data_IF_894550763436
#
_entry.id   IF_894550763436
#
_cell.length_a   1.000
_cell.length_b   1.000
_cell.length_c   1.000
_cell.angle_alpha   90.00
_cell.angle_beta   90.00
_cell.angle_gamma   90.00
#
_symmetry.space_group_name_H-M   'P 1'
#
loop_
_entity.id
_entity.type
_entity.pdbx_description
1 polymer ?
#
# COMPACT_ATOMS: atom_id res chain seq x y z
N UNK A 1 -47.41 -6.78 12.13
CA UNK A 1 -45.73 -5.99 11.70
C UNK A 1 -44.97 -6.82 13.14
N UNK A 2 -44.20 -7.66 13.14
CA UNK A 2 -43.77 -7.98 14.46
C UNK A 2 -42.58 -7.45 14.61
N UNK A 3 -42.59 -6.39 15.44
CA UNK A 3 -41.01 -5.63 16.03
C UNK A 3 -40.51 -6.94 17.13
N UNK A 4 -39.04 -7.21 16.22
CA UNK A 4 -38.44 -8.23 16.86
C UNK A 4 -37.29 -7.40 17.66
N UNK A 5 -37.99 -7.25 18.78
CA UNK A 5 -36.63 -6.48 19.83
C UNK A 5 -35.41 -7.24 20.38
N UNK A 6 -34.52 -7.70 19.74
CA UNK A 6 -33.39 -8.33 19.74
C UNK A 6 -32.51 -7.53 21.07
N UNK A 7 -32.71 -7.51 22.12
CA UNK A 7 -31.84 -7.49 23.34
C UNK A 7 -30.35 -7.42 23.35
N UNK A 8 -29.18 -6.87 22.84
CA UNK A 8 -27.55 -7.02 23.12
C UNK A 8 -27.41 -6.34 24.77
N UNK A 9 -26.38 -7.79 24.87
CA UNK A 9 -25.71 -6.85 26.18
C UNK A 9 -24.49 -6.33 25.25
N UNK A 10 -24.19 -5.17 25.42
CA UNK A 10 -22.85 -4.44 25.74
C UNK A 10 -22.31 -5.02 26.83
N UNK A 11 -21.24 -6.13 26.79
CA UNK A 11 -20.47 -6.14 27.16
C UNK A 11 -19.28 -4.95 27.95
N UNK A 12 -19.79 -3.84 28.85
CA UNK A 12 -19.41 -2.43 29.19
C UNK A 12 -17.74 -3.06 29.81
N UNK A 13 -16.82 -3.10 29.38
CA UNK A 13 -15.70 -3.51 29.60
C UNK A 13 -15.09 -2.52 30.35
N UNK A 14 -14.84 -2.25 31.92
CA UNK A 14 -14.50 -0.85 32.25
C UNK A 14 -12.47 -1.09 31.60
N UNK A 15 -12.83 -0.27 31.03
CA UNK A 15 -11.21 -0.24 30.29
C UNK A 15 -10.57 0.69 31.69
N UNK A 16 -10.04 -0.28 31.91
CA UNK A 16 -8.71 0.08 32.96
C UNK A 16 -7.57 0.46 32.22
N UNK A 17 -6.76 1.40 32.49
CA UNK A 17 -6.12 2.53 31.49
C UNK A 17 -4.62 0.83 32.11
N UNK A 18 -4.50 0.34 30.70
CA UNK A 18 -3.91 -0.87 30.36
C UNK A 18 -4.09 -1.62 29.73
N UNK A 19 -5.68 -1.90 29.52
CA UNK A 19 -5.91 -3.14 28.76
C UNK A 19 -5.76 -2.80 27.64
N UNK A 20 -5.40 -3.89 26.47
CA UNK A 20 -5.10 -4.02 25.26
C UNK A 20 -6.70 -4.39 25.05
N UNK A 21 -6.71 -3.31 23.79
CA UNK A 21 -8.64 -3.45 23.04
C UNK A 21 -7.93 -5.43 22.71
N UNK A 22 -8.68 -5.77 22.89
CA UNK A 22 -8.60 -7.84 22.20
C UNK A 22 -9.26 -7.37 20.78
N UNK A 23 -8.64 -8.35 19.90
CA UNK A 23 -9.72 -8.15 18.48
C UNK A 23 -10.93 -8.90 18.71
N UNK A 24 -12.00 -7.89 18.23
CA UNK A 24 -12.92 -7.99 18.77
C UNK A 24 -14.13 -8.60 17.26
N UNK A 25 -14.45 -9.71 17.14
CA UNK A 25 -14.99 -10.02 16.07
C UNK A 25 -16.63 -9.83 15.86
N UNK A 26 -16.72 -9.02 14.82
CA UNK A 26 -17.95 -8.27 15.24
C UNK A 26 -19.46 -9.08 14.66
N UNK A 27 -19.82 -10.08 14.81
CA UNK A 27 -20.80 -11.02 14.57
C UNK A 27 -21.95 -9.72 13.52
N UNK A 28 -22.96 -10.84 12.80
CA UNK A 28 -24.22 -9.79 11.90
C UNK A 28 -25.00 -9.37 13.24
N UNK A 29 -24.99 -10.12 14.14
CA UNK A 29 -26.08 -9.74 14.82
C UNK A 29 -25.43 -8.02 15.99
N UNK A 30 -24.58 -8.11 15.96
CA UNK A 30 -23.62 -7.39 16.46
C UNK A 30 -23.85 -5.90 15.68
N UNK A 31 -23.89 -5.86 14.65
CA UNK A 31 -23.68 -4.62 13.51
C UNK A 31 -25.72 -4.30 13.37
N UNK A 32 -26.31 -5.08 13.32
CA UNK A 32 -27.68 -5.08 13.38
C UNK A 32 -28.03 -3.68 14.14
N UNK A 33 -27.18 -3.61 15.57
CA UNK A 33 -27.36 -2.65 16.60
C UNK A 33 -26.00 -1.55 16.56
N UNK A 34 -26.11 -0.68 15.57
CA UNK A 34 -25.51 1.07 15.39
C UNK A 34 -24.37 1.12 15.56
N UNK A 35 -23.37 -0.13 14.71
CA UNK A 35 -21.98 0.95 14.70
C UNK A 35 -22.08 1.04 13.11
N UNK A 36 -22.16 1.90 12.90
CA UNK A 36 -21.99 1.97 11.47
C UNK A 36 -20.29 2.99 11.39
N UNK A 37 -19.35 2.07 10.98
CA UNK A 37 -17.96 2.29 10.74
C UNK A 37 -17.86 2.60 9.21
N UNK A 38 -17.96 4.39 9.41
CA UNK A 38 -17.66 5.22 8.42
C UNK A 38 -16.23 5.14 7.98
N UNK A 39 -15.77 4.32 6.68
CA UNK A 39 -14.72 3.97 6.14
C UNK A 39 -13.93 5.43 5.59
N UNK A 40 -13.15 6.58 6.29
CA UNK A 40 -12.35 7.61 6.28
C UNK A 40 -11.69 7.15 4.82
N UNK A 41 -11.30 7.54 3.98
CA UNK A 41 -10.61 7.71 3.28
C UNK A 41 -9.44 9.03 3.54
N UNK A 42 -8.29 8.34 3.96
CA UNK A 42 -6.95 9.49 4.72
C UNK A 42 -6.01 9.00 3.14
N UNK A 43 -5.77 10.66 2.54
CA UNK A 43 -4.84 10.32 1.65
C UNK A 43 -3.27 10.11 2.24
N UNK A 44 -2.10 9.69 2.04
CA UNK A 44 -0.76 8.99 2.39
C UNK A 44 0.20 10.24 1.11
N UNK A 45 -0.76 10.44 0.72
CA UNK A 45 0.43 10.58 -0.85
C UNK A 45 -0.43 11.83 -1.52
N UNK A 46 0.59 13.37 -2.14
CA UNK A 46 -0.40 14.43 -2.43
C UNK A 46 -0.24 13.89 -3.50
N UNK A 47 0.62 13.11 -4.53
CA UNK A 47 0.67 13.34 -5.67
C UNK A 47 1.32 11.87 -6.19
N UNK A 48 0.82 11.33 -7.47
CA UNK A 48 1.12 9.95 -7.69
C UNK A 48 1.10 10.29 -9.27
N UNK A 49 2.18 9.52 -9.81
CA UNK A 49 3.20 9.40 -11.40
C UNK A 49 3.03 7.80 -11.79
N UNK A 50 2.12 7.29 -12.82
CA UNK A 50 2.83 5.95 -13.66
C UNK A 50 3.77 6.75 -14.29
N UNK A 51 4.66 5.40 -14.30
CA UNK A 51 5.72 5.42 -15.72
C UNK A 51 5.23 3.94 -16.19
N UNK A 52 4.82 3.85 -17.00
CA UNK A 52 4.86 2.06 -17.93
C UNK A 52 5.46 2.33 -18.79
N UNK A 53 6.02 1.11 -19.00
CA UNK A 53 6.72 0.38 -19.85
C UNK A 53 6.05 0.05 -21.35
N UNK A 54 6.35 0.44 -21.98
CA UNK A 54 5.60 0.45 -23.35
C UNK A 54 6.75 -0.73 -24.28
N UNK A 55 7.89 -1.20 -23.25
CA UNK A 55 8.71 -1.85 -24.23
C UNK A 55 8.29 -3.32 -24.99
N UNK A 56 9.65 -3.75 -25.73
CA UNK A 56 8.65 -5.29 -26.16
C UNK A 56 9.07 -6.32 -25.53
N UNK A 57 9.76 -6.11 -24.50
CA UNK A 57 10.10 -7.35 -23.74
C UNK A 57 8.66 -7.64 -22.89
N UNK A 58 8.02 -6.21 -22.50
CA UNK A 58 6.40 -6.49 -22.13
C UNK A 58 5.54 -7.81 -22.81
N UNK A 59 5.83 -8.19 -23.65
CA UNK A 59 5.33 -8.86 -24.70
C UNK A 59 5.16 -10.19 -24.10
N UNK A 60 6.47 -10.44 -23.15
CA UNK A 60 6.44 -11.99 -22.51
C UNK A 60 5.26 -12.10 -21.94
N UNK A 61 5.10 -13.49 -20.84
CA UNK A 61 3.87 -13.83 -20.35
C UNK A 61 4.16 -13.44 -19.33
N UNK A 62 3.70 -13.05 -17.95
CA UNK A 62 4.10 -12.76 -16.56
C UNK A 62 3.95 -13.97 -15.79
N UNK A 63 3.99 -15.13 -15.79
CA UNK A 63 4.08 -16.15 -15.68
C UNK A 63 3.54 -17.44 -16.46
N UNK A 64 4.88 -18.26 -16.09
CA UNK A 64 4.89 -19.60 -17.12
C UNK A 64 3.57 -20.25 -17.41
N UNK A 65 1.99 -20.36 -16.75
CA UNK A 65 0.81 -20.58 -17.05
C UNK A 65 0.11 -19.76 -17.66
N UNK A 66 0.50 -18.54 -17.57
CA UNK A 66 -0.41 -17.42 -17.64
C UNK A 66 -0.54 -17.56 -19.50
N UNK A 67 -1.96 -17.14 -19.74
CA UNK A 67 -2.15 -16.92 -21.61
C UNK A 67 -1.93 -15.09 -21.58
N UNK A 68 -1.53 -14.19 -20.99
CA UNK A 68 -1.75 -12.76 -20.59
C UNK A 68 -0.59 -12.21 -20.69
N UNK A 69 0.03 -11.03 -21.27
CA UNK A 69 1.62 -10.51 -21.79
C UNK A 69 1.31 -9.49 -20.20
N UNK A 70 2.71 -9.51 -19.80
CA UNK A 70 3.08 -8.42 -18.80
C UNK A 70 2.16 -7.44 -19.03
N UNK A 71 1.85 -6.96 -20.08
CA UNK A 71 1.53 -5.41 -20.81
C UNK A 71 0.33 -5.49 -20.57
N UNK A 72 -0.28 -6.69 -20.95
CA UNK A 72 -1.95 -7.01 -20.57
C UNK A 72 -2.43 -6.99 -18.87
N UNK A 73 -1.01 -7.54 -18.46
CA UNK A 73 -1.69 -7.49 -16.80
C UNK A 73 -1.96 -6.21 -16.30
N UNK A 74 -0.51 -5.73 -16.65
CA UNK A 74 -0.48 -4.07 -16.30
C UNK A 74 -0.88 -2.65 -16.39
N UNK A 75 -1.88 -3.24 -17.28
CA UNK A 75 -2.88 -2.28 -17.80
C UNK A 75 -4.18 -2.52 -17.45
N UNK A 76 -4.71 -3.68 -17.57
CA UNK A 76 -5.92 -4.33 -16.49
C UNK A 76 -5.79 -3.77 -15.20
N UNK A 77 -3.95 -3.96 -14.34
CA UNK A 77 -4.07 -3.75 -13.14
C UNK A 77 -4.46 -2.14 -13.19
N UNK A 78 -3.53 -1.59 -14.12
CA UNK A 78 -4.34 -0.25 -13.97
C UNK A 78 -5.46 0.59 -13.96
N UNK A 79 -6.47 0.16 -14.89
CA UNK A 79 -7.82 0.35 -14.95
C UNK A 79 -8.13 -0.50 -13.42
N UNK A 80 -8.11 -1.06 -13.11
CA UNK A 80 -9.04 -1.65 -11.88
C UNK A 80 -8.37 -0.85 -10.40
N UNK A 81 -7.51 -0.48 -10.64
CA UNK A 81 -6.76 0.35 -9.53
C UNK A 81 -7.72 1.54 -9.69
N UNK A 82 -7.77 2.09 -10.79
CA UNK A 82 -8.31 3.51 -10.98
C UNK A 82 -9.48 3.58 -10.60
N UNK A 83 -10.63 2.36 -11.08
CA UNK A 83 -11.87 2.11 -10.49
C UNK A 83 -12.04 2.25 -8.98
N UNK A 84 -11.30 1.71 -7.77
CA UNK A 84 -11.40 2.06 -6.65
C UNK A 84 -10.43 3.00 -6.01
N UNK A 85 -9.95 4.01 -6.99
CA UNK A 85 -9.13 4.63 -6.60
C UNK A 85 -10.45 6.30 -5.67
N UNK A 86 -10.35 6.77 -4.49
CA UNK A 86 -11.09 7.44 -4.17
C UNK A 86 -10.43 9.25 -4.86
N UNK A 87 -11.57 10.01 -4.89
CA UNK A 87 -10.98 11.35 -5.54
C UNK A 87 -10.70 12.24 -3.95
N UNK A 88 -9.56 12.26 -3.68
CA UNK A 88 -8.92 12.74 -2.22
C UNK A 88 -7.77 14.01 -3.19
N UNK A 89 -8.08 14.64 -4.00
CA UNK A 89 -7.44 15.74 -4.52
C UNK A 89 -6.10 15.48 -4.49
N UNK A 90 -5.74 14.46 -5.06
CA UNK A 90 -4.57 14.01 -5.69
C UNK A 90 -4.23 15.22 -7.00
N UNK A 91 -2.27 14.80 -7.17
CA UNK A 91 -2.28 15.89 -8.49
C UNK A 91 -1.82 14.19 -9.42
N UNK A 92 -1.90 13.95 -10.64
CA UNK A 92 -1.51 12.65 -11.03
C UNK A 92 -0.67 13.08 -12.46
N UNK A 93 -0.18 11.66 -12.98
CA UNK A 93 0.66 11.82 -14.30
C UNK A 93 0.80 10.07 -14.28
N UNK A 94 0.41 10.29 -15.75
CA UNK A 94 0.68 8.52 -16.84
C UNK A 94 1.65 8.72 -17.94
N UNK A 95 3.12 8.34 -18.14
CA UNK A 95 3.86 8.73 -18.55
C UNK A 95 4.36 7.31 -19.83
N UNK A 96 4.18 6.96 -20.66
CA UNK A 96 5.18 5.91 -21.23
C UNK A 96 6.54 6.27 -21.29
N UNK A 97 7.48 5.00 -21.21
CA UNK A 97 9.02 5.04 -21.73
C UNK A 97 9.00 3.60 -22.20
N UNK A 98 9.64 3.40 -23.53
CA UNK A 98 10.40 2.59 -24.44
C UNK A 98 11.07 3.70 -25.36
N UNK A 99 11.11 3.35 -26.46
CA UNK A 99 11.31 3.96 -27.83
C UNK A 99 10.60 5.37 -28.20
N UNK A 100 9.20 5.14 -27.47
CA UNK A 100 8.18 6.66 -27.80
C UNK A 100 7.71 6.70 -26.68
N UNK A 101 8.40 7.94 -26.11
CA UNK A 101 8.00 8.56 -24.75
C UNK A 101 6.60 9.47 -24.94
N UNK A 102 5.51 9.05 -24.12
CA UNK A 102 4.17 9.86 -24.11
C UNK A 102 3.78 10.65 -22.78
N UNK A 103 3.12 11.78 -22.62
CA UNK A 103 2.95 12.10 -21.63
C UNK A 103 1.12 11.73 -22.22
N UNK A 104 0.63 10.60 -22.02
CA UNK A 104 -0.41 10.42 -21.82
C UNK A 104 -1.58 10.71 -21.08
N UNK A 105 -0.91 11.54 -19.52
CA UNK A 105 -1.68 12.45 -18.78
C UNK A 105 -0.31 13.59 -18.27
N UNK A 106 -0.48 14.34 -18.95
CA UNK A 106 0.54 15.29 -18.09
C UNK A 106 0.38 15.17 -16.47
N UNK A 107 1.31 15.56 -15.36
CA UNK A 107 1.50 15.73 -14.09
C UNK A 107 0.35 17.93 -14.14
N UNK A 108 -0.81 17.04 -13.37
CA UNK A 108 -2.12 18.21 -12.61
C UNK A 108 -2.71 17.31 -12.20
N UNK A 109 -4.07 18.13 -11.45
CA UNK A 109 -5.30 17.53 -10.99
C UNK A 109 -5.35 16.41 -11.37
N UNK A 110 -5.61 15.38 -10.60
CA UNK A 110 -6.72 13.91 -10.51
C UNK A 110 -7.70 14.31 -11.24
N UNK A 111 -8.05 14.02 -12.25
CA UNK A 111 -9.48 13.43 -12.98
C UNK A 111 -9.65 12.07 -13.37
N UNK A 112 -10.46 11.58 -12.81
CA UNK A 112 -10.92 10.07 -13.12
C UNK A 112 -11.46 9.73 -14.33
N UNK A 113 -11.66 10.50 -15.11
CA UNK A 113 -12.51 10.23 -16.17
C UNK A 113 -11.50 10.25 -17.62
N UNK A 114 -10.73 11.71 -17.36
CA UNK A 114 -9.57 12.17 -18.21
C UNK A 114 -8.60 10.77 -17.98
N UNK A 115 -8.37 10.26 -16.68
CA UNK A 115 -7.26 9.33 -16.19
C UNK A 115 -7.75 7.97 -16.89
N UNK A 116 -8.70 7.91 -17.23
CA UNK A 116 -9.40 6.39 -17.49
C UNK A 116 -9.01 6.64 -19.08
N UNK A 117 -9.50 7.57 -19.89
CA UNK A 117 -9.06 7.93 -21.43
C UNK A 117 -7.52 8.00 -21.60
N UNK A 118 -6.53 8.44 -20.41
CA UNK A 118 -5.47 8.44 -20.73
C UNK A 118 -4.77 6.91 -21.23
N UNK A 119 -5.41 5.83 -20.13
CA UNK A 119 -4.97 4.41 -20.12
C UNK A 119 -5.47 3.81 -21.87
N UNK A 120 -6.65 4.07 -22.36
CA UNK A 120 -7.07 3.52 -23.11
C UNK A 120 -6.47 4.14 -24.37
N UNK A 121 -5.76 5.24 -24.51
CA UNK A 121 -4.58 5.86 -25.35
C UNK A 121 -2.98 5.08 -25.03
N UNK A 122 -2.76 4.25 -23.94
CA UNK A 122 -2.03 3.30 -23.90
C UNK A 122 -2.10 2.49 -25.47
N UNK A 123 -0.42 2.17 -25.82
CA UNK A 123 0.10 1.16 -27.25
C UNK A 123 -1.37 0.06 -27.50
N UNK A 124 -1.53 -0.14 -28.31
CA UNK A 124 -2.37 -1.15 -28.62
C UNK A 124 -1.36 -2.39 -28.40
N UNK A 125 -0.20 -2.34 -28.64
CA UNK A 125 0.68 -3.63 -28.26
C UNK A 125 2.55 -2.88 -27.79
N UNK A 126 2.90 -3.48 -27.33
CA UNK A 126 4.24 -2.69 -26.98
C UNK A 126 5.15 -2.98 -27.92
N UNK A 127 6.52 -1.82 -27.95
CA UNK A 127 7.60 -2.27 -28.64
C UNK A 127 8.38 -1.61 -28.26
N UNK A 128 9.62 -1.99 -29.73
CA UNK A 128 11.12 -1.16 -28.91
C UNK A 128 12.16 -1.31 -27.87
N UNK A 129 12.62 -0.63 -27.68
CA UNK A 129 13.91 -1.01 -26.53
C UNK A 129 13.56 -0.35 -25.64
N UNK A 130 14.18 -0.36 -23.95
CA UNK A 130 13.75 0.20 -22.75
C UNK A 130 14.56 1.29 -22.32
N UNK A 131 14.72 2.64 -22.57
CA UNK A 131 15.46 3.09 -21.71
C UNK A 131 15.07 3.87 -20.64
N UNK A 132 14.78 3.05 -20.01
CA UNK A 132 14.59 3.40 -17.97
C UNK A 132 15.56 4.31 -17.91
N UNK A 133 16.90 4.41 -17.89
CA UNK A 133 17.78 5.52 -17.58
C UNK A 133 16.90 7.06 -17.81
N UNK A 134 16.86 6.96 -18.73
CA UNK A 134 16.51 8.12 -19.82
C UNK A 134 15.06 8.92 -19.35
N UNK A 135 14.16 7.78 -18.75
CA UNK A 135 12.32 7.88 -18.57
C UNK A 135 13.52 8.21 -16.84
N UNK A 136 13.97 7.57 -15.92
CA UNK A 136 13.88 8.22 -14.70
C UNK A 136 14.65 9.64 -14.93
N UNK A 137 15.86 9.90 -15.32
CA UNK A 137 16.50 11.22 -16.26
C UNK A 137 15.06 12.36 -16.19
N UNK A 138 14.28 12.24 -16.63
CA UNK A 138 13.41 13.22 -17.58
C UNK A 138 12.20 13.06 -16.09
N UNK A 139 11.88 12.67 -15.04
CA UNK A 139 11.46 12.20 -14.05
C UNK A 139 11.90 13.56 -13.31
N UNK A 140 12.56 13.68 -12.98
CA UNK A 140 13.07 14.56 -12.28
C UNK A 140 12.87 16.25 -12.33
N UNK A 141 12.74 16.30 -13.92
CA UNK A 141 11.98 17.83 -14.55
C UNK A 141 10.12 17.90 -14.27
N UNK A 142 9.94 16.51 -13.78
CA UNK A 142 8.53 16.80 -13.04
C UNK A 142 8.85 16.81 -11.85
N UNK A 143 9.52 16.22 -10.75
CA UNK A 143 9.65 16.05 -9.54
C UNK A 143 9.64 17.37 -9.21
N UNK A 144 10.59 17.88 -9.35
CA UNK A 144 11.03 19.46 -9.02
C UNK A 144 9.57 20.66 -8.77
N UNK A 145 9.01 20.26 -10.24
CA UNK A 145 7.43 21.00 -9.74
C UNK A 145 6.17 20.54 -8.69
N UNK A 146 6.64 19.46 -8.52
CA UNK A 146 5.89 18.77 -7.48
C UNK A 146 5.93 19.05 -5.87
N UNK A 147 5.04 19.45 -5.19
CA UNK A 147 4.51 19.63 -3.85
C UNK A 147 4.55 18.61 -3.15
N UNK A 148 4.92 18.23 -1.56
CA UNK A 148 4.78 17.15 -0.99
C UNK A 148 4.93 15.95 -1.32
N UNK A 149 4.31 14.86 -0.49
CA UNK A 149 4.91 13.15 -0.78
C UNK A 149 4.28 13.12 -2.42
N UNK A 150 5.33 12.18 -3.05
CA UNK A 150 5.18 11.86 -4.94
C UNK A 150 5.60 10.29 -4.63
N UNK A 151 4.32 9.48 -4.91
CA UNK A 151 4.63 7.73 -5.05
C UNK A 151 4.38 7.83 -6.57
N UNK A 152 5.54 7.24 -7.06
CA UNK A 152 6.28 6.71 -8.79
C UNK A 152 5.53 5.33 -8.91
N UNK A 153 5.09 4.74 -9.59
CA UNK A 153 4.38 3.69 -10.28
C UNK A 153 4.97 3.39 -11.36
N UNK A 154 6.34 2.64 -11.49
CA UNK A 154 6.98 2.10 -12.28
C UNK A 154 6.44 0.43 -12.80
N UNK A 155 5.60 0.53 -13.75
CA UNK A 155 5.28 -0.67 -14.43
C UNK A 155 6.47 -0.95 -15.45
N UNK A 156 7.15 -2.23 -15.01
CA UNK A 156 8.41 -2.82 -15.79
C UNK A 156 9.03 -4.08 -15.23
N UNK A 157 8.97 -5.12 -16.52
CA UNK A 157 10.18 -5.88 -15.90
C UNK A 157 11.15 -6.21 -16.15
N UNK A 158 11.76 -4.59 -15.34
CA UNK A 158 13.25 -4.66 -15.44
C UNK A 158 14.21 -4.05 -16.48
N UNK A 159 14.27 -4.91 -17.42
CA UNK A 159 15.08 -4.99 -18.38
C UNK A 159 15.12 -3.58 -19.13
N UNK A 160 16.48 -3.13 -19.40
CA UNK A 160 16.84 -1.68 -19.22
C UNK A 160 18.18 -1.74 -20.48
N UNK A 161 17.87 -0.92 -21.93
CA UNK A 161 18.88 -1.17 -22.64
C UNK A 161 19.74 0.91 -22.59
N UNK A 162 20.47 0.54 -21.75
CA UNK A 162 21.42 1.83 -21.67
C UNK A 162 22.52 1.91 -22.96
N UNK A 163 22.40 3.25 -23.35
CA UNK A 163 23.58 3.88 -23.98
C UNK A 163 24.57 4.23 -23.30
N UNK A 164 26.14 3.56 -23.76
CA UNK A 164 26.75 4.12 -23.00
C UNK A 164 26.83 5.38 -22.72
N UNK A 165 27.36 5.40 -21.55
CA UNK A 165 27.83 6.49 -20.57
C UNK A 165 26.37 7.20 -19.68
N UNK A 166 24.80 6.38 -19.98
CA UNK A 166 24.20 6.77 -18.82
C UNK A 166 24.43 5.83 -17.54
N UNK A 167 24.43 6.78 -16.46
CA UNK A 167 23.92 5.70 -15.17
C UNK A 167 23.03 4.93 -15.14
N UNK A 168 23.26 3.68 -14.35
CA UNK A 168 22.43 2.62 -13.86
C UNK A 168 20.71 3.68 -13.20
N UNK A 169 19.60 2.79 -13.79
CA UNK A 169 18.38 3.05 -12.91
C UNK A 169 18.51 2.83 -11.47
N UNK A 170 19.46 2.37 -10.80
CA UNK A 170 18.86 2.39 -9.18
C UNK A 170 20.00 3.46 -8.93
N UNK A 171 20.70 4.01 -9.65
CA UNK A 171 21.69 5.18 -9.18
C UNK A 171 20.72 6.43 -9.75
N UNK A 172 19.60 6.62 -10.94
CA UNK A 172 18.82 7.53 -10.32
C UNK A 172 17.81 7.30 -9.22
N UNK A 173 17.07 6.21 -9.57
CA UNK A 173 15.74 6.74 -7.84
C UNK A 173 16.80 6.62 -6.74
N UNK A 174 18.25 6.05 -6.55
CA UNK A 174 18.89 6.80 -5.14
C UNK A 174 19.15 8.22 -5.11
N UNK A 175 19.46 9.09 -6.39
CA UNK A 175 19.66 10.14 -6.13
C UNK A 175 17.98 11.30 -6.58
N UNK A 176 17.39 10.65 -6.85
CA UNK A 176 16.02 11.53 -6.80
C UNK A 176 15.31 11.33 -5.52
N UNK A 177 15.31 10.07 -4.81
CA UNK A 177 14.98 9.82 -3.24
C UNK A 177 15.99 10.56 -2.33
N UNK A 178 17.19 10.82 -2.66
CA UNK A 178 17.97 12.03 -1.99
C UNK A 178 17.65 13.37 -2.23
N UNK A 179 16.84 13.71 -3.00
CA UNK A 179 16.47 14.98 -3.66
C UNK A 179 14.75 15.54 -3.28
N UNK A 180 14.03 14.67 -3.48
CA UNK A 180 12.51 14.80 -3.58
C UNK A 180 12.12 13.47 -2.49
N UNK A 181 11.14 14.37 -1.67
CA UNK A 181 10.06 13.35 -1.03
C UNK A 181 9.17 12.51 -1.74
N UNK A 182 10.01 11.25 -2.35
CA UNK A 182 9.26 10.30 -3.60
C UNK A 182 9.46 9.01 -2.76
N UNK A 183 8.73 8.11 -3.41
CA UNK A 183 8.71 6.22 -3.00
C UNK A 183 8.36 5.76 -4.74
N UNK A 184 9.21 5.04 -4.60
CA UNK A 184 9.23 4.07 -5.96
C UNK A 184 8.69 2.84 -5.74
N UNK A 185 7.72 2.43 -6.43
CA UNK A 185 6.53 1.44 -6.76
C UNK A 185 7.02 0.56 -7.65
N UNK A 186 8.18 -0.03 -8.34
CA UNK A 186 8.28 -1.04 -8.93
C UNK A 186 7.19 -2.46 -9.03
N UNK A 187 6.59 -2.50 -10.10
CA UNK A 187 5.35 -3.10 -10.37
C UNK A 187 5.64 -4.15 -11.55
N UNK A 188 5.85 -5.15 -11.38
CA UNK A 188 6.58 -6.32 -12.57
C UNK A 188 7.49 -7.09 -11.78
N UNK A 189 7.20 -8.32 -12.89
CA UNK A 189 8.43 -9.32 -12.86
C UNK A 189 9.49 -9.59 -13.79
N UNK A 190 10.58 -9.77 -13.31
CA UNK A 190 11.78 -9.78 -14.07
C UNK A 190 12.24 -11.21 -14.41
N UNK A 191 12.11 -11.58 -15.51
CA UNK A 191 12.68 -13.04 -15.96
C UNK A 191 13.98 -13.34 -15.35
N UNK A 192 14.97 -12.82 -15.66
CA UNK A 192 16.46 -12.43 -15.74
C UNK A 192 16.92 -12.24 -14.47
N UNK A 193 18.14 -12.64 -14.13
CA UNK A 193 18.65 -12.27 -12.65
C UNK A 193 19.51 -11.00 -12.61
N UNK A 194 20.07 -10.31 -14.10
CA UNK A 194 19.94 -8.96 -14.34
C UNK A 194 19.22 -8.24 -13.67
N UNK A 195 17.86 -8.34 -14.44
CA UNK A 195 16.79 -7.41 -14.14
C UNK A 195 16.03 -7.50 -12.89
N UNK A 196 16.07 -8.55 -12.45
CA UNK A 196 15.60 -8.71 -10.64
C UNK A 196 16.27 -8.44 -9.46
N UNK A 197 18.12 -8.25 -10.21
CA UNK A 197 18.56 -7.73 -9.30
C UNK A 197 18.95 -5.98 -9.11
N UNK A 198 18.09 -5.48 -10.45
CA UNK A 198 18.16 -4.28 -10.97
C UNK A 198 16.77 -3.45 -10.25
N UNK A 199 15.46 -4.50 -10.11
CA UNK A 199 14.39 -3.49 -9.36
C UNK A 199 14.29 -3.73 -7.89
N UNK A 200 15.20 -4.58 -7.62
CA UNK A 200 15.92 -4.77 -5.86
C UNK A 200 16.59 -3.84 -5.80
N UNK A 201 17.92 -3.43 -6.34
CA UNK A 201 18.12 -2.53 -6.38
C UNK A 201 17.87 -0.52 -5.97
N UNK A 202 17.37 -1.02 -7.57
CA UNK A 202 16.05 0.61 -7.28
C UNK A 202 15.08 0.50 -5.73
N UNK A 203 14.94 -0.40 -5.66
CA UNK A 203 14.01 -0.47 -4.82
C UNK A 203 14.79 -0.19 -2.64
N UNK A 204 15.72 -0.22 -3.44
CA UNK A 204 16.89 0.52 -1.74
C UNK A 204 16.97 1.87 -2.06
N UNK A 205 16.51 2.57 -2.91
CA UNK A 205 16.38 4.08 -2.73
C UNK A 205 16.29 4.78 -1.62
N UNK A 206 15.18 4.30 -0.67
CA UNK A 206 14.76 4.69 0.19
C UNK A 206 13.34 3.50 1.25
N UNK A 207 13.37 3.57 2.25
CA UNK A 207 12.57 3.01 2.86
C UNK A 207 11.05 2.54 2.39
N UNK A 208 10.33 3.58 2.15
CA UNK A 208 9.36 3.69 1.19
C UNK A 208 9.26 3.09 0.09
N UNK A 209 10.29 2.73 -1.06
CA UNK A 209 10.10 1.80 -1.67
C UNK A 209 10.36 1.04 -2.08
N UNK A 210 9.96 0.01 -3.12
CA UNK A 210 9.86 -1.48 -3.28
C UNK A 210 9.68 -2.03 -4.26
N UNK A 211 9.30 -3.07 -4.66
CA UNK A 211 9.28 -3.99 -5.75
C UNK A 211 7.88 -4.81 -5.28
N UNK A 212 7.03 -4.77 -6.14
CA UNK A 212 5.81 -5.32 -6.39
C UNK A 212 5.63 -6.24 -7.18
N UNK A 213 5.70 -7.79 -7.13
CA UNK A 213 5.48 -8.73 -8.59
C UNK A 213 4.41 -8.58 -9.03
N UNK A 214 3.99 -8.76 -10.76
CA UNK A 214 2.79 -8.51 -10.94
C UNK A 214 1.80 -9.68 -10.49
N UNK A 215 2.26 -10.81 -10.15
CA UNK A 215 0.80 -12.12 -9.53
C UNK A 215 0.69 -11.43 -8.18
N UNK A 216 1.14 -10.92 -7.13
CA UNK A 216 0.70 -10.32 -6.36
C UNK A 216 -0.56 -8.83 -6.54
N UNK A 217 0.08 -8.40 -7.73
CA UNK A 217 -1.02 -7.58 -8.29
C UNK A 217 -2.20 -7.75 -8.72
N UNK A 218 -2.33 -9.17 -9.29
CA UNK A 218 -3.12 -9.42 -10.48
C UNK A 218 -4.01 -10.63 -9.00
N UNK A 219 -3.67 -10.83 -8.32
CA UNK A 219 -4.32 -11.84 -6.87
C UNK A 219 -4.86 -10.78 -5.94
N UNK A 220 -4.36 -9.23 -6.04
CA UNK A 220 -4.76 -8.70 -4.68
C UNK A 220 -4.48 -7.10 -5.90
N UNK A 221 -5.77 -6.70 -6.39
CA UNK A 221 -5.65 -4.83 -7.11
C UNK A 221 -6.03 -4.32 -6.61
N UNK A 222 -6.11 -4.34 -5.01
CA UNK A 222 -6.34 -3.54 -3.83
C UNK A 222 -4.40 -3.05 -3.41
N UNK A 223 -3.81 -3.53 -3.91
CA UNK A 223 -2.69 -3.54 -3.31
C UNK A 223 -1.70 -2.25 -3.57
N UNK A 224 -2.31 -1.11 -4.53
CA UNK A 224 -1.94 0.01 -4.20
C UNK A 224 -2.44 0.83 -3.44
N UNK A 225 -3.47 0.69 -2.60
CA UNK A 225 -4.43 1.64 -1.39
C UNK A 225 -3.63 2.03 -0.98
N UNK A 226 -2.69 1.30 -0.29
CA UNK A 226 -1.85 1.97 0.83
C UNK A 226 -0.66 2.68 0.27
N UNK A 227 -0.60 3.21 -0.64
CA UNK A 227 0.49 4.21 -1.30
C UNK A 227 -0.53 5.24 -1.79
N UNK A 228 -1.39 5.18 -1.71
CA UNK A 228 -2.20 6.18 -2.31
C UNK A 228 -3.02 7.22 -0.73
N UNK A 229 -3.64 5.44 -0.43
CA UNK A 229 -4.46 6.37 0.85
C UNK A 229 -4.52 4.88 1.99
N UNK A 230 -5.39 5.92 2.91
CA UNK A 230 -5.17 4.68 4.12
C UNK A 230 -7.05 4.70 4.65
N UNK A 231 -7.80 3.66 4.63
CA UNK A 231 -9.37 3.70 5.33
C UNK A 231 -9.15 3.61 6.78
N UNK A 232 -9.46 4.79 7.21
CA UNK A 232 -9.81 4.77 8.62
C UNK A 232 -11.02 4.33 9.14
N UNK A 233 -11.17 3.28 9.79
CA UNK A 233 -12.39 3.28 10.73
C UNK A 233 -13.05 4.19 11.42
N UNK A 234 -13.88 5.17 11.03
CA UNK A 234 -14.63 6.00 11.92
C UNK A 234 -15.89 5.37 12.52
N UNK A 235 -15.89 5.07 14.17
CA UNK A 235 -16.94 4.19 14.64
C UNK A 235 -17.90 5.63 14.89
N UNK A 236 -18.83 6.03 14.04
CA UNK A 236 -20.14 6.67 14.70
C UNK A 236 -21.62 5.66 14.80
N UNK A 237 -21.55 5.76 16.15
CA UNK A 237 -22.75 5.00 16.31
C UNK A 237 -24.37 5.83 15.73
N UNK A 238 -24.87 4.84 15.01
CA UNK A 238 -26.29 5.62 13.72
C UNK A 238 -26.87 5.19 14.33
N UNK A 239 -27.83 5.49 14.12
CA UNK A 239 -29.48 4.31 14.32
C UNK A 239 -30.17 4.33 13.27
N UNK A 240 -30.03 3.58 13.00
CA UNK A 240 -30.72 3.26 11.39
C UNK A 240 -30.26 1.45 10.55
N UNK A 241 -31.49 1.30 10.72
CA UNK A 241 -32.13 -0.29 10.30
C UNK A 241 -31.09 -0.60 8.71
N UNK A 242 -30.79 -1.92 8.77
CA UNK A 242 -30.26 -2.67 7.51
C UNK A 242 -28.72 -2.61 7.12
N UNK A 243 -27.93 -2.89 7.15
CA UNK A 243 -27.07 -3.15 6.52
C UNK A 243 -26.27 -4.45 6.88
N UNK A 244 -25.78 -5.54 6.52
CA UNK A 244 -25.24 -6.61 6.93
C UNK A 244 -23.63 -6.22 6.44
N UNK A 245 -23.34 -6.35 7.82
CA UNK A 245 -21.64 -6.25 7.18
C UNK A 245 -20.68 -6.95 8.65
N UNK A 246 -19.89 -7.81 7.84
CA UNK A 246 -19.40 -8.50 8.73
C UNK A 246 -17.83 -8.01 8.56
N UNK A 247 -17.52 -7.41 9.89
CA UNK A 247 -16.23 -7.17 10.09
C UNK A 247 -15.11 -7.54 11.24
N UNK A 248 -13.68 -7.53 11.52
CA UNK A 248 -13.16 -7.49 12.67
C UNK A 248 -12.77 -6.34 12.95
N UNK A 249 -12.44 -5.69 14.13
CA UNK A 249 -11.71 -4.74 14.74
C UNK A 249 -10.89 -5.57 15.68
N UNK A 250 -9.25 -4.69 15.38
CA UNK A 250 -7.93 -5.27 15.83
C UNK A 250 -7.84 -4.05 16.07
N UNK A 251 -6.87 -4.03 17.23
CA UNK A 251 -6.40 -3.00 17.92
C UNK A 251 -4.93 -2.93 17.84
N UNK A 252 -3.87 -1.75 17.45
CA UNK A 252 -3.26 -1.62 17.32
C UNK A 252 -1.84 -2.28 18.25
N UNK A 253 -0.86 -3.32 17.30
CA UNK A 253 0.39 -3.88 17.84
C UNK A 253 1.03 -2.60 18.68
N UNK A 254 1.51 -2.34 19.77
CA UNK A 254 2.20 -1.75 20.62
C UNK A 254 3.80 -2.22 20.77
N UNK A 255 4.77 -1.20 20.68
CA UNK A 255 5.92 -1.86 20.37
C UNK A 255 7.24 -1.54 21.45
N UNK A 256 8.00 -2.03 22.48
CA UNK A 256 8.94 -0.84 23.21
C UNK A 256 10.11 -0.45 22.70
N UNK A 257 10.33 0.58 23.35
CA UNK A 257 11.62 1.06 22.85
C UNK A 257 12.39 0.61 21.94
N UNK A 258 12.86 1.31 20.28
CA UNK A 258 14.20 0.26 19.85
C UNK A 258 13.75 -1.05 19.04
N UNK A 259 12.59 -1.88 19.62
CA UNK A 259 11.86 -3.03 19.13
C UNK A 259 10.70 -3.15 18.12
N UNK A 260 11.10 -4.42 17.53
CA UNK A 260 10.07 -4.82 16.63
C UNK A 260 9.40 -5.91 16.76
N UNK A 261 9.99 -6.59 17.65
CA UNK A 261 8.94 -8.11 17.67
C UNK A 261 7.76 -7.92 18.41
N UNK A 262 6.91 -9.03 18.09
CA UNK A 262 5.33 -8.86 18.48
C UNK A 262 5.50 -9.32 19.96
N UNK A 263 4.70 -8.91 20.86
CA UNK A 263 4.78 -9.11 22.17
C UNK A 263 3.75 -10.24 22.14
N UNK A 264 3.89 -11.48 23.48
CA UNK A 264 2.98 -12.08 23.21
C UNK A 264 1.81 -11.93 23.53
N UNK A 265 1.57 -10.95 23.98
CA UNK A 265 0.17 -10.37 24.42
C UNK A 265 -0.85 -10.42 23.34
N UNK A 266 -0.13 -9.68 22.16
CA UNK A 266 -1.08 -9.43 20.80
C UNK A 266 -1.27 -11.05 20.31
N UNK A 267 -0.97 -12.00 20.92
CA UNK A 267 -1.22 -13.62 20.05
C UNK A 267 -2.65 -13.63 19.80
N UNK A 268 -3.55 -13.88 21.14
CA UNK A 268 -4.77 -13.88 20.77
C UNK A 268 -5.33 -13.11 19.63
N UNK A 269 -5.15 -12.06 19.85
CA UNK A 269 -6.00 -10.96 18.50
C UNK A 269 -5.02 -11.45 17.22
N UNK A 270 -3.32 -11.50 17.33
CA UNK A 270 -3.19 -12.13 15.70
C UNK A 270 -4.08 -13.65 14.98
N UNK A 271 -4.16 -14.10 16.52
CA UNK A 271 -4.85 -15.39 15.65
C UNK A 271 -6.41 -15.17 15.50
N UNK A 272 -6.82 -14.32 15.99
CA UNK A 272 -8.29 -13.95 15.70
C UNK A 272 -8.40 -13.19 14.03
N UNK A 273 -7.72 -12.65 13.98
CA UNK A 273 -7.12 -11.80 12.82
C UNK A 273 -6.77 -13.04 11.13
N UNK A 274 -6.22 -13.53 11.92
CA UNK A 274 -5.46 -14.82 10.65
C UNK A 274 -6.57 -15.32 10.21
N UNK A 275 -7.16 -16.10 11.39
CA UNK A 275 -9.04 -17.31 11.37
C UNK A 275 -9.84 -16.31 10.34
N UNK A 276 -9.64 -14.96 10.76
CA UNK A 276 -10.96 -14.23 9.94
C UNK A 276 -10.27 -14.12 8.80
N UNK A 277 -9.23 -13.75 7.95
CA UNK A 277 -8.43 -13.62 6.58
C UNK A 277 -8.67 -15.42 5.78
N UNK A 278 -8.29 -16.10 6.69
CA UNK A 278 -8.26 -17.32 6.26
C UNK A 278 -9.90 -17.83 6.07
N UNK A 279 -11.02 -17.24 6.66
CA UNK A 279 -12.43 -17.21 6.35
C UNK A 279 -12.93 -16.64 4.97
N UNK A 280 -12.46 -15.49 4.84
CA UNK A 280 -12.73 -14.57 4.31
C UNK A 280 -11.59 -14.25 2.53
N UNK A 281 -11.32 -15.12 1.94
CA UNK A 281 -10.29 -14.97 0.86
C UNK A 281 -10.52 -14.03 0.23
N UNK A 282 -11.23 -12.99 -0.16
CA UNK A 282 -10.89 -11.64 -0.62
C UNK A 282 -10.60 -10.41 0.56
N UNK A 283 -10.73 -10.91 1.79
CA UNK A 283 -10.22 -9.96 2.62
C UNK A 283 -8.90 -10.04 2.98
N UNK A 284 -8.12 -8.49 3.36
CA UNK A 284 -6.69 -8.79 3.48
C UNK A 284 -6.49 -7.61 4.73
N UNK A 285 -5.53 -7.93 5.39
CA UNK A 285 -5.07 -7.45 6.17
C UNK A 285 -4.14 -5.85 5.68
N UNK A 286 -4.22 -4.80 6.32
CA UNK A 286 -3.28 -3.62 5.93
C UNK A 286 -2.88 -2.91 7.08
N UNK A 287 -1.51 -3.27 7.27
CA UNK A 287 -0.47 -3.33 8.72
C UNK A 287 0.31 -2.05 8.53
N UNK A 288 0.32 -1.06 9.11
CA UNK A 288 1.16 0.02 9.08
C UNK A 288 2.01 0.51 10.29
N UNK A 289 2.74 0.91 10.36
CA UNK A 289 4.25 0.50 10.88
C UNK A 289 4.39 2.43 11.40
N UNK A 290 4.58 2.61 12.62
CA UNK A 290 5.16 4.10 13.28
C UNK A 290 5.80 3.86 14.35
N UNK A 291 6.50 5.25 14.40
CA UNK A 291 7.31 5.35 15.82
C UNK A 291 7.00 6.26 16.44
N UNK A 292 7.65 6.30 17.24
CA UNK A 292 8.12 7.70 18.06
C UNK A 292 9.29 8.60 17.48
N UNK A 293 9.15 10.44 18.09
CA UNK A 293 10.34 10.79 17.63
C UNK A 293 11.46 10.73 17.91
N UNK A 294 12.10 9.18 18.63
CA UNK A 294 13.52 9.49 19.26
C UNK A 294 13.84 9.37 18.33
N UNK A 295 15.46 9.13 17.35
CA UNK A 295 15.69 9.23 16.16
C UNK A 295 16.24 9.79 15.29
N UNK A 296 16.63 9.70 14.47
CA UNK A 296 16.67 10.24 12.66
C UNK A 296 15.39 9.57 12.18
N UNK A 297 14.90 10.48 11.26
CA UNK A 297 13.42 10.23 10.09
C UNK A 297 14.11 8.92 9.62
N UNK A 298 15.34 8.36 9.14
CA UNK A 298 15.92 7.21 8.00
C UNK A 298 15.74 6.48 9.20
N UNK A 299 16.06 6.32 10.09
CA UNK A 299 16.02 5.22 11.29
C UNK A 299 14.54 4.99 11.33
N UNK A 300 14.00 5.90 11.77
CA UNK A 300 12.86 5.94 12.47
C UNK A 300 11.91 5.26 10.77
N UNK A 301 11.66 5.64 9.80
CA UNK A 301 10.94 4.72 8.56
C UNK A 301 11.78 3.54 8.48
N UNK A 302 13.18 2.93 8.33
CA UNK A 302 13.40 1.98 9.10
C UNK A 302 12.43 0.88 9.91
N UNK A 303 12.93 1.31 11.10
CA UNK A 303 12.48 0.72 12.54
C UNK A 303 10.96 0.52 11.97
N UNK A 304 9.90 1.45 11.47
CA UNK A 304 8.46 0.87 11.68
C UNK A 304 8.11 0.32 10.47
N UNK A 305 8.83 0.09 9.35
CA UNK A 305 9.13 -0.89 8.56
C UNK A 305 9.05 -2.27 9.11
N UNK A 306 10.34 -2.52 9.97
CA UNK A 306 10.52 -3.54 10.77
C UNK A 306 9.20 -4.29 11.57
N UNK A 307 8.62 -3.36 12.45
CA UNK A 307 7.69 -3.26 13.04
C UNK A 307 6.32 -4.02 12.22
N UNK A 308 6.35 -3.09 11.13
CA UNK A 308 5.28 -4.19 9.74
C UNK A 308 5.51 -5.09 9.50
N UNK A 309 6.71 -5.23 8.79
CA UNK A 309 7.29 -6.63 8.58
C UNK A 309 6.89 -7.73 9.44
N UNK A 310 7.26 -7.58 11.23
CA UNK A 310 7.43 -8.16 12.27
C UNK A 310 5.60 -8.92 12.26
N UNK A 311 4.81 -7.75 12.34
CA UNK A 311 3.17 -8.18 12.20
C UNK A 311 3.03 -9.42 10.88
N UNK A 312 3.34 -9.04 9.92
CA UNK A 312 3.01 -9.65 8.95
C UNK A 312 3.64 -10.87 8.93
N UNK A 313 4.71 -11.23 8.95
CA UNK A 313 5.67 -12.52 9.61
C UNK A 313 5.07 -13.48 10.27
N UNK A 314 4.42 -12.58 11.75
CA UNK A 314 3.64 -13.36 12.58
C UNK A 314 2.27 -14.21 11.88
N UNK A 315 1.48 -13.59 11.15
CA UNK A 315 0.42 -13.62 10.52
C UNK A 315 0.43 -14.97 9.62
N UNK A 316 1.65 -14.61 9.20
CA UNK A 316 1.97 -15.58 7.60
C UNK A 316 2.75 -16.99 8.54
N UNK A 317 3.50 -16.64 9.39
CA UNK A 317 4.19 -17.60 9.85
C UNK A 317 3.40 -18.51 10.96
N UNK A 318 2.66 -18.24 12.21
CA UNK A 318 2.25 -18.54 13.24
C UNK A 318 0.19 -18.82 12.71
N UNK A 319 0.04 -18.01 12.32
CA UNK A 319 -1.67 -17.74 11.51
C UNK A 319 -1.73 -18.71 10.73
N UNK A 320 -0.94 -18.52 9.27
CA UNK A 320 -1.16 -19.56 8.31
C UNK A 320 -2.12 -18.44 7.47
N UNK A 321 -2.01 -17.08 7.65
CA UNK A 321 -2.46 -16.12 6.20
C UNK A 321 -1.29 -16.41 5.14
N UNK A 322 -2.32 -16.58 3.97
CA UNK A 322 -1.21 -16.18 2.77
C UNK A 322 -0.41 -14.61 2.40
N UNK A 323 0.31 -14.93 1.45
CA UNK A 323 0.92 -13.62 1.90
C UNK A 323 0.48 -12.14 1.01
N UNK A 324 -0.86 -12.85 0.12
CA UNK A 324 -1.02 -12.01 -0.33
C UNK A 324 -2.47 -10.98 -0.16
N UNK A 325 -2.72 -11.41 1.27
CA UNK A 325 -3.61 -11.17 1.75
C UNK A 325 -3.10 -10.13 3.23
N UNK A 326 -1.82 -9.98 2.99
CA UNK A 326 -1.08 -8.71 3.27
C UNK A 326 -0.85 -8.06 2.83
N UNK A 327 -1.02 -6.55 3.41
CA UNK A 327 -0.40 -5.25 2.69
C UNK A 327 0.28 -4.55 3.89
N UNK A 328 1.44 -4.37 3.71
CA UNK A 328 2.37 -3.89 4.65
C UNK A 328 3.20 -1.93 4.23
N UNK A 329 3.10 -1.15 5.14
CA UNK A 329 2.95 0.62 4.66
C UNK A 329 3.19 0.93 6.81
N UNK A 330 4.46 1.94 5.93
CA UNK A 330 5.43 2.37 7.24
C UNK A 330 5.59 4.00 7.18
N UNK A 331 5.77 4.96 8.20
CA UNK A 331 5.51 5.90 8.10
C UNK A 331 6.93 6.44 9.16
N UNK A 332 7.32 5.86 9.81
CA UNK A 332 8.48 6.59 10.57
C UNK A 332 7.42 6.88 11.52
N UNK A 333 7.96 8.03 12.01
CA UNK A 333 7.23 9.07 13.20
C UNK A 333 6.33 9.73 12.29
N UNK A 334 6.11 9.86 11.58
CA UNK A 334 4.82 10.95 10.64
C UNK A 334 3.49 10.29 11.31
N UNK A 335 2.57 10.94 11.47
CA UNK A 335 1.07 11.12 12.33
C UNK A 335 1.09 10.28 13.59
N UNK A 336 1.64 11.21 14.71
CA UNK A 336 1.61 10.73 15.91
C UNK A 336 0.41 10.87 16.45
N UNK A 337 -0.21 9.36 17.15
CA UNK A 337 -1.54 9.91 17.86
C UNK A 337 -1.92 10.54 19.75
N UNK A 338 -0.49 10.03 19.97
CA UNK A 338 -0.30 10.94 21.31
C UNK A 338 1.35 12.04 21.10
N UNK A 339 1.30 12.44 21.71
CA UNK A 339 2.50 13.40 22.80
C UNK A 339 3.22 12.84 22.08
N UNK A 340 4.80 13.23 21.83
CA UNK A 340 5.84 12.85 21.73
C UNK A 340 6.75 13.49 23.23
N UNK A 341 6.24 14.39 23.74
CA UNK A 341 6.80 15.11 24.61
C UNK A 341 7.06 13.75 25.93
N UNK A 342 6.44 13.17 25.90
CA UNK A 342 6.06 12.14 26.97
C UNK A 342 6.09 10.59 26.89
N UNK A 343 6.92 9.85 28.04
CA UNK A 343 6.81 8.54 27.89
C UNK A 343 5.98 7.87 27.36
N UNK A 344 4.79 8.09 27.90
CA UNK A 344 3.04 7.59 27.72
C UNK A 344 2.76 7.63 26.37
N UNK A 345 3.24 9.02 25.69
CA UNK A 345 2.57 9.04 24.55
C UNK A 345 3.69 8.46 23.41
N UNK A 346 4.63 9.06 23.63
CA UNK A 346 5.73 8.20 23.01
C UNK A 346 5.71 6.05 22.69
N UNK A 347 4.99 5.75 23.73
CA UNK A 347 5.13 4.17 23.57
C UNK A 347 3.67 4.12 23.05
N UNK A 348 2.65 5.33 22.96
CA UNK A 348 1.48 5.00 21.94
C UNK A 348 1.15 5.14 20.16
N UNK A 349 2.48 6.03 20.08
CA UNK A 349 3.30 6.18 19.27
C UNK A 349 4.03 5.22 18.47
N UNK A 350 4.23 4.15 19.12
CA UNK A 350 5.26 2.82 18.62
C UNK A 350 4.61 1.57 18.59
N UNK A 351 3.99 1.99 17.10
CA UNK A 351 2.58 1.25 16.82
C UNK A 351 2.88 0.36 15.24
N UNK A 352 2.26 -0.45 15.05
CA UNK A 352 1.73 -0.93 14.07
C UNK A 352 -0.15 -1.03 13.84
N UNK A 353 -0.63 0.08 13.10
CA UNK A 353 -2.26 0.06 12.99
C UNK A 353 -2.70 -0.54 12.18
N UNK A 354 -3.49 -2.02 12.50
CA UNK A 354 -4.43 -3.04 11.79
C UNK A 354 -5.36 -2.49 11.58
N UNK A 355 -5.98 -2.31 9.73
CA UNK A 355 -7.19 -2.54 9.14
C UNK A 355 -7.45 -3.35 8.48
N UNK A 356 -8.72 -4.14 8.41
CA UNK A 356 -8.94 -5.14 7.20
C UNK A 356 -9.85 -4.20 6.41
N UNK A 357 -9.61 -4.89 4.90
CA UNK A 357 -10.09 -4.35 4.15
C UNK A 357 -10.58 -5.66 3.06
N UNK A 358 -11.62 -5.57 1.91
CA UNK A 358 -11.78 -6.84 1.18
C UNK A 358 -13.28 -6.87 1.39
N UNK A 359 -14.20 -6.50 2.63
CA UNK A 359 -14.99 -6.72 2.73
C UNK A 359 -15.82 -6.47 1.34
#
# INVERSE_FOLDING_TARGET
MKLKLTVFYIVLGMVLPGLLAAAEIITEEDLIKKVVVEANFVKTTDNFLVMFDTSSSMTENYDKGAKVTKYEAAREILKQGLEQLPDLGYNSGLYTFASDEKALYPMGPFDKGKYAQAIDRLPAQPKGATFLPQALRKLESILQKQSGKTVVFIFTDGTSDSPGGTKNPEDYTQALADKYNVCFYMIGDATDSRSKKRLADMAKANACSRVIPFKQFVDNPNYVTGALYVVKANERIVTTTETRITGLKVGDVLFDFNKADVQSQYGADMEALGNFLKKNPNAYALLVGYTDSIGSEEYNLVLSNRRADSVADHLVSNCGVTQDQIVVNWYGEANPVASNDTDEGRAQNRRVEVAVGGL
#
